data_IF_916901188003
#
_entry.id   IF_916901188003
#
_cell.length_a   1.000
_cell.length_b   1.000
_cell.length_c   1.000
_cell.angle_alpha   90.00
_cell.angle_beta   90.00
_cell.angle_gamma   90.00
#
_symmetry.space_group_name_H-M   'P 1'
#
loop_
_entity.id
_entity.type
_entity.pdbx_description
1 polymer ?
#
# COMPACT_ATOMS: atom_id res chain seq x y z
N UNK A 1 -6.92 -0.66 10.74
CA UNK A 1 -7.60 -0.18 11.98
C UNK A 1 -7.87 1.38 11.41
N UNK A 2 -7.00 1.65 10.57
CA UNK A 2 -7.46 2.86 10.01
C UNK A 2 -8.94 2.95 9.14
N UNK A 3 -9.28 1.82 8.04
CA UNK A 3 -10.48 1.07 7.85
C UNK A 3 -11.32 1.56 8.84
N UNK A 4 -11.24 -0.03 9.94
CA UNK A 4 -12.30 0.06 10.62
C UNK A 4 -12.68 1.11 11.28
N UNK A 5 -11.82 2.39 11.70
CA UNK A 5 -12.30 3.52 12.20
C UNK A 5 -13.12 4.23 11.40
N UNK A 6 -12.97 4.72 10.21
CA UNK A 6 -13.65 5.19 8.99
C UNK A 6 -14.73 4.64 8.89
N UNK A 7 -15.10 3.51 8.56
CA UNK A 7 -16.53 2.82 8.37
C UNK A 7 -17.35 2.83 9.54
N UNK A 8 -17.00 2.71 10.87
CA UNK A 8 -17.74 2.98 11.66
C UNK A 8 -18.38 4.16 12.05
N UNK A 9 -17.62 5.17 11.37
CA UNK A 9 -17.74 7.05 11.18
C UNK A 9 -19.14 7.21 10.17
N UNK A 10 -18.42 6.41 8.81
CA UNK A 10 -19.21 6.99 7.65
C UNK A 10 -20.63 5.80 7.51
N UNK A 11 -20.50 4.92 7.91
CA UNK A 11 -22.13 4.27 7.94
C UNK A 11 -22.14 3.86 6.62
N UNK A 12 -21.22 3.51 6.22
CA UNK A 12 -20.27 2.50 4.55
C UNK A 12 -21.97 1.47 4.34
N UNK A 13 -22.37 1.30 3.41
CA UNK A 13 -23.42 -0.02 2.70
C UNK A 13 -22.72 -1.06 2.70
N UNK A 14 -21.43 -0.74 2.36
CA UNK A 14 -20.45 -2.46 2.01
C UNK A 14 -20.44 -3.44 3.65
N UNK A 15 -20.18 -4.52 3.34
CA UNK A 15 -20.20 -4.92 4.26
C UNK A 15 -18.37 -5.45 4.09
N UNK A 16 -17.85 -5.57 5.21
CA UNK A 16 -16.16 -5.75 5.65
C UNK A 16 -15.74 -6.67 6.50
N UNK A 17 -14.94 -7.43 6.07
CA UNK A 17 -14.12 -8.74 6.07
C UNK A 17 -12.85 -8.03 6.40
N UNK A 18 -12.44 -8.03 7.56
CA UNK A 18 -10.95 -8.01 8.16
C UNK A 18 -9.85 -8.57 8.71
N UNK A 19 -9.01 -9.17 7.55
CA UNK A 19 -8.26 -10.70 7.95
C UNK A 19 -6.90 -10.11 8.44
N UNK A 20 -6.32 -10.48 9.68
CA UNK A 20 -4.60 -10.41 9.71
C UNK A 20 -3.90 -11.81 9.22
N UNK A 21 -2.54 -11.71 9.55
CA UNK A 21 -1.99 -12.93 9.22
C UNK A 21 -2.12 -14.36 9.90
N UNK A 22 -2.90 -14.42 10.99
CA UNK A 22 -3.42 -15.53 11.58
C UNK A 22 -4.64 -16.37 10.84
N UNK A 23 -4.96 -15.31 9.97
CA UNK A 23 -5.91 -15.89 8.58
C UNK A 23 -6.04 -15.95 7.91
N UNK A 24 -5.31 -15.02 6.97
CA UNK A 24 -4.33 -14.61 5.90
C UNK A 24 -3.16 -14.40 6.01
N UNK A 25 -2.28 -15.61 6.02
CA UNK A 25 -0.62 -15.58 5.88
C UNK A 25 -0.49 -15.56 4.24
N UNK A 26 0.24 -13.87 4.11
CA UNK A 26 0.79 -13.92 2.60
C UNK A 26 2.11 -13.98 2.33
N UNK A 27 2.73 -15.47 3.19
CA UNK A 27 3.85 -15.77 3.06
C UNK A 27 3.57 -16.98 2.74
N UNK A 28 2.06 -17.32 2.77
CA UNK A 28 1.84 -19.10 2.16
C UNK A 28 1.23 -18.76 1.25
N UNK A 29 1.21 -19.51 0.03
CA UNK A 29 0.26 -19.40 -1.23
C UNK A 29 -0.78 -20.58 -1.13
N UNK A 30 -0.53 -21.31 -0.44
CA UNK A 30 -1.58 -22.23 0.06
C UNK A 30 -2.47 -21.77 0.57
N UNK A 31 -2.17 -20.95 1.91
CA UNK A 31 -3.26 -20.46 2.53
C UNK A 31 -4.07 -19.39 1.84
N UNK A 32 -3.15 -18.52 1.46
CA UNK A 32 -3.84 -17.41 0.17
C UNK A 32 -5.21 -17.93 -0.87
N UNK A 33 -4.67 -19.07 -1.22
CA UNK A 33 -5.38 -20.10 -2.16
C UNK A 33 -6.70 -20.77 -1.48
N UNK A 34 -6.67 -21.54 -0.05
CA UNK A 34 -7.51 -21.57 0.51
C UNK A 34 -8.74 -21.15 0.98
N UNK A 35 -8.00 -19.57 1.74
CA UNK A 35 -8.81 -18.85 2.24
C UNK A 35 -10.12 -18.67 1.15
N UNK A 36 -9.33 -18.24 -0.10
CA UNK A 36 -10.20 -17.64 -1.02
C UNK A 36 -11.10 -18.61 -1.77
N UNK A 37 -11.01 -19.91 -1.63
CA UNK A 37 -12.26 -20.92 -1.81
C UNK A 37 -12.92 -21.31 -1.00
N UNK A 38 -12.73 -20.85 0.40
CA UNK A 38 -14.03 -20.58 0.96
C UNK A 38 -14.59 -19.53 0.90
N UNK A 39 -13.95 -18.58 0.95
CA UNK A 39 -14.64 -17.21 0.76
C UNK A 39 -14.92 -16.09 -0.33
N UNK A 40 -15.54 -15.49 -0.38
CA UNK A 40 -16.13 -14.79 -2.00
C UNK A 40 -16.12 -13.66 -1.60
N UNK A 41 -15.75 -12.86 -2.47
CA UNK A 41 -15.84 -11.56 -2.64
C UNK A 41 -15.73 -10.40 -3.70
N UNK A 42 -16.59 -9.25 -3.39
CA UNK A 42 -16.88 -8.44 -4.75
C UNK A 42 -15.38 -7.48 -4.95
N UNK A 43 -14.84 -7.18 -3.75
CA UNK A 43 -13.75 -6.08 -3.52
C UNK A 43 -12.67 -6.84 -2.76
N UNK A 44 -11.08 -6.84 -3.21
CA UNK A 44 -9.91 -7.52 -2.40
C UNK A 44 -9.44 -6.00 -2.27
N UNK A 45 -9.14 -5.12 -1.03
CA UNK A 45 -8.10 -4.30 -1.08
C UNK A 45 -6.46 -5.20 -0.14
N UNK A 46 -5.80 -4.71 -0.69
CA UNK A 46 -4.89 -5.60 -0.05
C UNK A 46 -3.70 -4.63 0.12
N UNK A 47 -3.96 -4.40 1.57
CA UNK A 47 -3.27 -3.16 2.28
C UNK A 47 -1.60 -4.06 3.27
N UNK A 48 -1.49 -5.39 2.85
CA UNK A 48 -0.50 -6.47 2.88
C UNK A 48 -0.05 -6.15 2.57
N UNK A 49 1.75 -5.73 3.04
CA UNK A 49 3.13 -6.47 2.82
C UNK A 49 4.36 -5.74 3.78
N UNK A 50 5.54 -6.68 3.37
CA UNK A 50 6.42 -6.13 3.95
C UNK A 50 7.33 -4.81 3.61
N UNK A 51 7.04 -4.39 5.09
CA UNK A 51 7.47 -2.54 4.58
C UNK A 51 8.56 -1.75 5.43
N UNK A 52 9.40 -2.97 5.97
CA UNK A 52 10.80 -3.18 6.51
C UNK A 52 11.69 -2.64 5.23
N UNK A 53 12.24 -1.69 4.86
CA UNK A 53 13.05 -1.24 3.79
C UNK A 53 14.11 -1.92 4.25
N UNK A 54 14.77 -1.45 5.51
CA UNK A 54 15.84 -1.80 5.42
C UNK A 54 16.60 -3.22 5.50
N UNK A 55 15.39 -3.86 6.44
CA UNK A 55 15.38 -5.56 6.67
C UNK A 55 15.18 -6.57 5.16
N UNK A 56 14.45 -5.65 3.86
CA UNK A 56 14.42 -6.38 3.08
C UNK A 56 15.55 -6.45 2.38
N UNK A 57 16.46 -5.87 1.99
CA UNK A 57 18.14 -6.59 1.97
C UNK A 57 18.48 -7.23 2.79
N UNK A 58 18.34 -7.39 3.92
CA UNK A 58 18.74 -9.16 4.44
C UNK A 58 17.74 -10.18 4.21
N UNK A 59 16.20 -10.03 3.93
CA UNK A 59 15.31 -11.30 3.89
C UNK A 59 14.69 -11.11 2.36
N UNK A 60 15.07 -10.70 1.16
CA UNK A 60 14.68 -10.72 -0.01
C UNK A 60 13.92 -11.66 -0.60
N UNK A 61 14.15 -12.91 0.06
CA UNK A 61 13.17 -13.92 -0.16
C UNK A 61 12.05 -13.76 0.38
N UNK A 62 11.69 -13.32 1.48
CA UNK A 62 10.38 -12.97 2.32
C UNK A 62 9.66 -11.93 2.20
N UNK A 63 10.31 -10.71 1.74
CA UNK A 63 9.79 -9.40 1.16
C UNK A 63 9.60 -9.55 -0.63
N UNK A 64 9.94 -10.36 -1.33
CA UNK A 64 9.54 -11.38 -2.43
C UNK A 64 8.84 -11.90 -2.55
N UNK A 65 7.85 -13.00 -1.07
CA UNK A 65 7.10 -13.60 -1.58
C UNK A 65 5.47 -12.98 -0.51
N UNK A 66 5.97 -12.05 0.43
CA UNK A 66 4.85 -11.23 0.17
C UNK A 66 4.37 -10.06 -0.66
N UNK A 67 5.47 -9.43 -0.97
CA UNK A 67 5.00 -7.83 -1.76
C UNK A 67 5.11 -8.47 -3.33
N UNK A 68 5.21 -9.74 -4.13
CA UNK A 68 5.45 -10.26 -5.39
C UNK A 68 4.56 -11.28 -5.07
N UNK A 69 5.06 -12.37 -5.04
CA UNK A 69 4.04 -13.76 -4.84
C UNK A 69 3.07 -13.87 -4.48
N UNK A 70 2.44 -13.37 -3.36
CA UNK A 70 1.29 -12.96 -2.57
C UNK A 70 0.45 -12.20 -3.85
N UNK A 71 0.95 -11.33 -4.07
CA UNK A 71 0.15 -10.17 -4.84
C UNK A 71 -0.11 -10.89 -5.92
N UNK A 72 0.68 -11.35 -6.77
CA UNK A 72 0.32 -12.61 -7.70
C UNK A 72 -0.91 -13.31 -7.72
N UNK A 73 -0.22 -14.45 -6.95
CA UNK A 73 -2.33 -15.26 -6.60
C UNK A 73 -3.00 -14.36 -6.13
N UNK A 74 -3.10 -13.11 -5.09
CA UNK A 74 -4.31 -12.09 -5.34
C UNK A 74 -4.76 -11.79 -6.37
N UNK A 75 -3.64 -11.58 -7.79
CA UNK A 75 -4.29 -10.56 -8.69
C UNK A 75 -4.77 -12.05 -9.61
N UNK A 76 -4.73 -13.44 -9.67
CA UNK A 76 -5.25 -14.64 -10.14
C UNK A 76 -6.42 -14.70 -9.90
N UNK A 77 -6.35 -15.41 -8.22
CA UNK A 77 -7.38 -15.18 -7.51
C UNK A 77 -8.71 -14.14 -7.54
N UNK A 78 -8.34 -12.74 -8.56
CA UNK A 78 -9.37 -11.57 -8.24
C UNK A 78 -10.11 -11.73 -10.01
N UNK A 79 -8.95 -12.42 -10.76
CA UNK A 79 -9.23 -12.74 -12.15
C UNK A 79 -10.11 -13.68 -12.29
N UNK A 80 -9.98 -15.12 -11.53
CA UNK A 80 -10.72 -16.12 -11.80
C UNK A 80 -12.27 -15.75 -11.01
N UNK A 81 -12.33 -14.91 -10.17
CA UNK A 81 -13.56 -14.92 -9.43
C UNK A 81 -14.46 -13.55 -9.56
N UNK A 82 -13.67 -12.93 -10.74
CA UNK A 82 -14.18 -11.45 -11.20
C UNK A 82 -14.56 -10.74 -10.44
N UNK A 83 -13.37 -10.43 -9.09
CA UNK A 83 -13.80 -9.57 -8.01
C UNK A 83 -12.62 -8.26 -8.07
N UNK A 84 -12.78 -7.10 -7.75
CA UNK A 84 -12.04 -6.55 -8.42
C UNK A 84 -11.03 -6.10 -7.01
N UNK A 85 -9.78 -5.97 -7.38
CA UNK A 85 -8.42 -5.91 -6.67
C UNK A 85 -7.62 -4.68 -6.59
N UNK A 86 -7.85 -3.85 -5.18
CA UNK A 86 -6.95 -2.57 -4.82
C UNK A 86 -6.08 -2.60 -4.10
N UNK A 87 -4.86 -2.53 -4.37
CA UNK A 87 -2.99 -2.87 -4.19
C UNK A 87 -2.96 -1.48 -3.30
N UNK A 88 -2.14 -1.54 -3.02
CA UNK A 88 -1.41 -0.29 -2.26
C UNK A 88 -0.02 -0.51 -2.39
N UNK A 89 0.95 -0.11 -3.10
CA UNK A 89 2.41 0.29 -3.57
C UNK A 89 2.32 1.56 -2.66
N UNK A 90 4.22 2.01 -3.41
CA UNK A 90 4.96 2.47 -2.68
C UNK A 90 5.44 4.05 -4.09
N UNK A 91 5.82 4.71 -3.78
CA UNK A 91 7.12 5.64 -4.10
C UNK A 91 8.53 5.19 -4.81
N UNK A 92 8.51 4.25 -3.35
CA UNK A 92 10.25 2.87 -3.56
C UNK A 92 10.34 2.86 -5.18
N UNK A 93 9.49 2.21 -5.76
CA UNK A 93 9.27 2.00 -7.27
C UNK A 93 10.18 3.23 -7.91
N UNK A 94 10.11 4.20 -7.90
CA UNK A 94 11.17 5.15 -7.87
C UNK A 94 12.76 5.51 -7.89
N UNK A 95 13.63 6.12 -8.14
CA UNK A 95 14.76 6.01 -8.39
C UNK A 95 15.42 7.44 -7.43
N UNK A 96 13.92 8.02 -7.08
CA UNK A 96 14.10 9.25 -6.20
C UNK A 96 15.39 10.71 -6.78
N UNK A 97 15.91 10.48 -8.47
CA UNK A 97 16.59 11.27 -8.86
C UNK A 97 16.16 12.45 -9.24
N UNK A 98 14.68 12.89 -9.04
CA UNK A 98 14.31 14.23 -9.87
C UNK A 98 13.79 14.77 -8.59
N UNK A 99 13.69 16.27 -8.27
CA UNK A 99 13.47 17.09 -7.51
C UNK A 99 11.95 17.37 -7.69
N UNK A 100 11.56 16.97 -9.21
CA UNK A 100 10.08 17.27 -10.01
C UNK A 100 8.74 15.69 -9.31
N UNK A 101 8.01 16.28 -9.28
CA UNK A 101 7.42 15.08 -8.18
C UNK A 101 7.13 14.19 -9.80
N UNK A 102 6.70 12.63 -9.56
CA UNK A 102 6.95 11.52 -10.58
C UNK A 102 5.05 11.63 -11.06
N UNK A 103 5.23 11.35 -12.40
CA UNK A 103 4.09 10.71 -12.39
C UNK A 103 3.72 9.57 -12.56
N UNK A 104 2.47 8.75 -12.93
CA UNK A 104 2.19 7.63 -13.08
C UNK A 104 3.04 6.58 -14.01
N UNK A 105 2.83 7.38 -15.23
CA UNK A 105 3.43 7.16 -16.54
C UNK A 105 4.92 7.26 -16.53
N UNK A 106 5.52 7.68 -15.42
CA UNK A 106 7.32 8.14 -15.51
C UNK A 106 7.94 6.46 -15.49
N UNK A 107 8.64 5.81 -16.12
CA UNK A 107 9.53 4.66 -15.97
C UNK A 107 9.88 4.35 -14.32
N UNK A 108 9.55 3.36 -13.72
CA UNK A 108 10.21 2.65 -12.87
C UNK A 108 11.58 2.58 -12.81
N UNK A 109 12.59 2.32 -11.53
CA UNK A 109 13.44 2.69 -11.74
C UNK A 109 13.77 2.14 -10.14
N UNK A 110 13.22 0.90 -9.11
CA UNK A 110 13.45 0.98 -7.98
C UNK A 110 15.04 0.51 -7.25
N UNK A 111 15.94 1.26 -6.76
CA UNK A 111 16.91 1.14 -6.05
C UNK A 111 17.50 0.05 -4.96
N UNK A 112 16.17 -0.32 -3.69
CA UNK A 112 16.64 -1.07 -3.35
C UNK A 112 15.31 -2.52 -3.54
N UNK A 113 15.76 -3.11 -2.33
CA UNK A 113 14.93 -4.63 -2.85
C UNK A 113 13.34 -4.53 -1.87
N UNK A 114 13.23 -3.30 -1.16
CA UNK A 114 11.59 -3.37 -1.05
C UNK A 114 10.38 -2.64 -2.31
N UNK A 115 11.63 -1.51 -3.05
CA UNK A 115 10.98 -0.90 -4.08
C UNK A 115 10.71 -2.05 -5.26
N UNK A 116 12.05 -2.66 -5.49
CA UNK A 116 11.82 -4.11 -6.68
C UNK A 116 10.75 -4.86 -6.17
N UNK A 117 10.53 -5.56 -4.81
CA UNK A 117 9.49 -6.51 -4.88
C UNK A 117 7.76 -5.90 -5.15
N UNK A 118 7.71 -4.86 -4.54
CA UNK A 118 6.91 -4.21 -4.47
C UNK A 118 6.18 -3.74 -6.34
N UNK A 119 7.51 -3.00 -7.24
CA UNK A 119 7.27 -3.33 -8.26
C UNK A 119 6.74 -4.25 -9.09
N UNK A 120 7.32 -5.59 -8.46
CA UNK A 120 7.32 -7.09 -9.26
C UNK A 120 5.89 -7.68 -8.92
N UNK A 121 5.08 -6.89 -8.01
CA UNK A 121 3.76 -7.45 -7.60
C UNK A 121 2.73 -6.19 -8.39
N UNK A 122 3.36 -5.06 -8.54
CA UNK A 122 2.48 -4.23 -9.88
C UNK A 122 2.49 -4.76 -10.89
N UNK A 123 3.31 -4.88 -11.27
CA UNK A 123 3.53 -6.02 -12.71
C UNK A 123 2.47 -7.32 -12.87
N UNK A 124 3.25 -7.56 -11.61
CA UNK A 124 2.25 -8.99 -11.55
C UNK A 124 0.42 -8.49 -11.42
N UNK A 125 0.74 -7.64 -10.82
CA UNK A 125 -1.21 -7.14 -11.21
C UNK A 125 -1.52 -6.77 -12.85
N UNK A 126 -1.08 -5.81 -13.16
CA UNK A 126 -0.98 -5.29 -14.54
C UNK A 126 -1.10 -7.01 -15.76
N UNK A 127 -0.22 -7.33 -15.34
CA UNK A 127 -0.14 -8.69 -17.03
C UNK A 127 -0.83 -9.82 -16.61
N UNK A 128 -1.74 -9.69 -14.96
CA UNK A 128 -2.92 -10.58 -15.37
C UNK A 128 -4.29 -10.41 -15.23
N UNK A 129 -4.36 -9.09 -14.72
CA UNK A 129 -5.97 -8.75 -14.60
C UNK A 129 -5.79 -7.29 -15.62
N UNK A 130 -6.71 -7.71 -17.10
CA UNK A 130 -6.50 -6.21 -17.85
C UNK A 130 -7.56 -5.45 -17.10
N UNK A 131 -8.34 -5.98 -16.38
CA UNK A 131 -9.58 -4.79 -16.27
C UNK A 131 -9.76 -5.48 -14.65
N UNK A 132 -10.64 -4.65 -13.64
CA UNK A 132 -10.88 -4.21 -12.20
C UNK A 132 -9.35 -4.66 -11.41
N UNK A 133 -8.43 -4.26 -11.71
CA UNK A 133 -7.62 -4.17 -10.83
C UNK A 133 -7.12 -2.74 -10.56
N UNK A 134 -6.72 -1.77 -9.65
CA UNK A 134 -6.67 -0.26 -9.14
C UNK A 134 -5.26 -0.63 -8.29
N UNK A 135 -3.90 -0.09 -8.18
CA UNK A 135 -2.81 -0.04 -8.37
C UNK A 135 -3.28 1.39 -7.49
N UNK A 136 -2.72 1.48 -6.24
CA UNK A 136 -2.11 3.04 -5.62
C UNK A 136 -1.36 2.82 -5.04
N UNK A 137 -0.19 4.04 -5.39
CA UNK A 137 1.45 4.18 -4.91
C UNK A 137 1.04 5.40 -4.49
N UNK A 138 1.26 5.18 -3.00
CA UNK A 138 1.12 6.22 -1.75
C UNK A 138 3.10 6.37 -0.82
N UNK A 139 3.38 7.78 -0.56
CA UNK A 139 4.37 8.02 -0.25
C UNK A 139 3.56 8.09 1.47
N UNK A 140 4.95 7.67 2.52
CA UNK A 140 5.42 8.42 3.52
C UNK A 140 4.55 7.89 4.82
N UNK A 141 3.31 6.97 4.14
CA UNK A 141 2.10 6.23 5.05
C UNK A 141 2.73 6.76 6.35
N UNK A 142 1.42 7.58 7.44
CA UNK A 142 1.52 7.44 9.02
C UNK A 142 0.35 7.23 9.65
N UNK A 143 0.22 7.16 10.47
CA UNK A 143 -1.38 6.94 11.18
C UNK A 143 -0.90 6.67 12.84
N UNK A 144 -1.89 7.13 13.61
CA UNK A 144 -1.95 6.58 14.92
C UNK A 144 -1.94 5.52 15.56
N UNK A 145 -1.84 4.51 14.23
CA UNK A 145 -1.78 2.87 14.69
C UNK A 145 0.04 2.44 14.04
N UNK A 146 0.69 1.57 14.56
CA UNK A 146 1.31 0.63 14.23
C UNK A 146 2.53 1.78 14.41
N UNK A 147 3.71 0.88 13.68
CA UNK A 147 5.11 1.20 13.57
C UNK A 147 5.22 2.42 12.72
N UNK A 148 5.65 3.55 12.33
CA UNK A 148 5.69 4.48 11.59
C UNK A 148 6.24 6.00 12.21
N UNK A 149 6.99 6.70 11.17
CA UNK A 149 7.48 7.76 11.41
C UNK A 149 7.40 9.14 12.34
N UNK A 150 5.83 9.18 12.49
CA UNK A 150 5.58 9.91 13.26
C UNK A 150 5.16 9.53 14.67
N UNK A 151 5.07 8.23 14.93
CA UNK A 151 4.71 7.46 16.39
C UNK A 151 6.40 7.13 16.56
N UNK A 152 7.01 7.49 15.59
CA UNK A 152 8.89 6.37 16.12
C UNK A 152 9.41 8.60 16.49
N UNK A 153 9.48 9.67 15.96
CA UNK A 153 9.53 10.42 16.40
C UNK A 153 8.93 11.08 18.04
N UNK A 154 7.55 10.92 17.94
CA UNK A 154 6.89 11.01 19.23
C UNK A 154 7.49 9.91 20.62
N UNK A 155 8.06 8.95 20.23
CA UNK A 155 8.20 7.61 21.47
C UNK A 155 9.58 8.57 21.59
N UNK A 156 10.76 8.78 20.89
CA UNK A 156 12.15 8.77 21.09
C UNK A 156 12.17 10.08 21.25
N UNK A 157 11.92 11.66 20.64
CA UNK A 157 11.98 12.70 20.53
C UNK A 157 12.42 13.20 22.20
N UNK A 158 11.17 12.92 22.91
CA UNK A 158 11.71 13.35 24.40
C UNK A 158 12.22 12.34 25.11
N UNK A 159 13.07 11.51 24.66
CA UNK A 159 13.86 10.41 25.53
C UNK A 159 15.10 10.88 24.86
N UNK A 160 15.41 11.44 23.83
CA UNK A 160 17.05 11.90 22.81
C UNK A 160 17.39 13.60 23.39
N UNK A 161 18.54 13.28 23.21
CA UNK A 161 19.00 14.78 23.62
C UNK A 161 19.09 15.43 22.10
N UNK A 162 19.80 14.07 20.83
CA UNK A 162 19.42 14.81 19.35
C UNK A 162 19.01 13.64 19.01
N UNK A 163 18.40 13.52 17.67
CA UNK A 163 17.97 12.36 16.42
C UNK A 163 18.79 13.35 15.58
N UNK A 164 19.84 12.43 14.55
CA UNK A 164 20.00 12.78 13.30
C UNK A 164 18.97 11.46 12.32
N UNK A 165 18.62 12.67 11.91
CA UNK A 165 17.64 12.44 10.20
C UNK A 165 18.55 13.33 8.99
N UNK A 166 17.81 12.32 8.08
CA UNK A 166 18.32 12.79 7.02
C UNK A 166 17.31 14.00 6.14
N UNK A 167 18.01 14.96 5.56
CA UNK A 167 17.48 16.38 4.69
C UNK A 167 17.65 16.43 3.75
N UNK A 168 18.03 15.28 3.18
CA UNK A 168 18.35 15.45 1.17
C UNK A 168 17.10 14.72 0.77
N UNK A 169 16.16 13.42 1.28
CA UNK A 169 15.24 13.14 0.80
C UNK A 169 13.82 13.84 0.95
N UNK A 170 13.42 14.34 0.07
CA UNK A 170 11.75 15.39 -0.29
C UNK A 170 11.00 14.03 -0.40
N UNK A 171 9.85 14.42 -0.12
CA UNK A 171 8.42 13.27 -0.09
C UNK A 171 7.32 14.11 0.23
N UNK A 172 5.65 13.15 0.51
CA UNK A 172 4.69 13.84 0.70
C UNK A 172 4.19 13.06 1.69
N UNK A 173 4.01 13.20 3.20
CA UNK A 173 3.56 12.69 4.02
C UNK A 173 2.26 12.46 4.09
N UNK A 174 1.71 11.01 3.80
CA UNK A 174 0.07 10.67 3.63
C UNK A 174 -0.78 10.23 5.14
N UNK A 175 -1.76 10.42 5.40
CA UNK A 175 -2.47 10.09 6.18
C UNK A 175 -3.57 9.08 6.56
N UNK A 176 -2.72 7.87 6.56
CA UNK A 176 -3.45 6.72 6.49
C UNK A 176 -5.00 6.61 6.40
N UNK A 177 -5.47 7.69 7.32
CA UNK A 177 -7.13 7.82 6.93
C UNK A 177 -7.56 7.92 5.65
N UNK A 178 -7.21 9.51 5.20
CA UNK A 178 -7.51 10.16 3.84
C UNK A 178 -7.38 9.22 2.69
N UNK A 179 -6.28 8.18 3.03
CA UNK A 179 -5.92 7.55 1.78
C UNK A 179 -6.99 6.07 1.97
N UNK A 180 -7.90 6.22 3.11
CA UNK A 180 -8.77 4.96 3.37
C UNK A 180 -10.07 5.64 2.93
N UNK A 181 -10.30 7.17 3.07
CA UNK A 181 -11.27 8.03 2.44
C UNK A 181 -11.82 7.90 0.64
N UNK A 182 -10.51 8.12 0.57
CA UNK A 182 -10.25 7.90 -1.03
C UNK A 182 -10.68 6.60 -1.24
N UNK A 183 -10.18 5.29 -0.52
CA UNK A 183 -10.62 4.07 -1.13
C UNK A 183 -11.71 3.90 -1.05
N UNK A 184 -12.55 3.94 -0.10
CA UNK A 184 -14.04 4.13 0.51
C UNK A 184 -15.26 5.12 -0.78
N UNK A 185 -14.81 6.23 -1.22
CA UNK A 185 -15.19 7.20 -2.20
C UNK A 185 -14.81 6.41 -3.59
N UNK A 186 -14.03 5.63 -3.93
CA UNK A 186 -13.72 5.08 -5.18
C UNK A 186 -14.56 3.91 -5.54
N UNK A 187 -14.58 2.99 -3.97
CA UNK A 187 -15.27 1.88 -3.35
C UNK A 187 -16.62 2.07 -3.75
N UNK A 188 -17.55 3.53 -3.64
CA UNK A 188 -18.84 3.39 -3.93
C UNK A 188 -19.31 4.30 -5.15
N UNK A 189 -18.34 4.62 -5.64
CA UNK A 189 -18.87 4.95 -7.15
C UNK A 189 -19.53 3.81 -8.02
N UNK A 190 -20.48 4.19 -9.03
CA UNK A 190 -21.27 3.29 -9.83
C UNK A 190 -20.58 2.48 -10.96
N UNK A 191 -19.84 3.29 -11.75
CA UNK A 191 -18.54 3.70 -12.20
C UNK A 191 -17.54 2.41 -11.69
N UNK A 192 -17.05 2.52 -10.57
CA UNK A 192 -16.21 0.98 -9.63
C UNK A 192 -16.74 0.16 -9.70
N UNK A 193 -18.38 -0.27 -9.45
CA UNK A 193 -19.03 -0.80 -9.20
C UNK A 193 -20.03 -1.87 -10.18
N UNK A 194 -20.49 -1.41 -10.74
CA UNK A 194 -21.51 -1.66 -12.29
C UNK A 194 -20.42 -1.70 -13.37
N UNK A 195 -19.07 -1.41 -13.67
CA UNK A 195 -18.71 -1.74 -14.65
C UNK A 195 -17.21 -2.18 -14.78
N UNK A 196 -16.75 -2.95 -15.71
CA UNK A 196 -15.06 -3.36 -15.16
C UNK A 196 -14.83 -2.15 -16.00
N UNK A 197 -13.60 -1.74 -15.02
CA UNK A 197 -12.53 -0.92 -15.03
C UNK A 197 -11.51 -1.57 -15.91
N UNK A 198 -10.71 -0.41 -16.61
CA UNK A 198 -9.26 -1.02 -16.94
C UNK A 198 -8.07 -0.57 -15.85
N UNK A 199 -7.65 -1.82 -15.78
CA UNK A 199 -6.17 -1.94 -14.48
C UNK A 199 -5.39 -0.82 -14.82
N UNK A 200 -5.16 -0.13 -14.02
CA UNK A 200 -4.49 1.48 -13.43
C UNK A 200 -3.68 1.41 -12.97
N UNK A 201 -2.61 2.29 -12.59
CA UNK A 201 -2.12 2.31 -11.36
C UNK A 201 -2.23 4.37 -11.24
N UNK A 202 -2.34 4.29 -10.37
CA UNK A 202 -2.51 5.85 -9.80
C UNK A 202 -1.62 6.39 -8.44
N UNK A 203 -1.37 7.67 -8.44
CA UNK A 203 -0.66 8.54 -7.11
C UNK A 203 -1.80 8.90 -5.98
N UNK A 204 -1.48 8.35 -5.14
CA UNK A 204 -2.38 9.12 -3.87
C UNK A 204 -1.35 9.82 -2.54
N UNK A 205 -1.21 10.67 -2.56
CA UNK A 205 -0.22 11.36 -1.59
C UNK A 205 -1.18 12.95 -0.93
N UNK A 206 -0.98 13.41 0.58
CA UNK A 206 -1.51 14.53 0.83
C UNK A 206 -0.94 15.71 0.15
N UNK A 207 -1.56 16.49 -0.18
CA UNK A 207 -0.78 18.15 -0.56
C UNK A 207 0.52 18.50 0.70
N UNK A 208 1.84 19.09 -0.38
CA UNK A 208 2.40 19.33 -0.20
C UNK A 208 3.51 18.50 -0.24
N UNK A 209 5.16 18.59 -0.23
CA UNK A 209 6.32 18.19 0.09
C UNK A 209 7.08 18.81 1.22
N UNK A 210 7.77 17.97 2.09
CA UNK A 210 8.65 18.34 3.14
C UNK A 210 9.85 17.59 3.54
N UNK A 211 11.16 17.75 3.35
CA UNK A 211 11.63 16.77 3.88
C UNK A 211 12.06 16.19 5.07
N UNK A 212 12.30 15.32 5.34
CA UNK A 212 12.29 14.25 6.97
C UNK A 212 13.08 14.97 8.25
N UNK A 213 13.85 15.55 7.97
CA UNK A 213 14.22 16.53 9.41
C UNK A 213 13.57 17.47 9.30
N UNK A 214 12.47 18.37 8.93
CA UNK A 214 11.34 19.33 8.53
C UNK A 214 9.88 18.50 9.21
N UNK A 215 9.87 17.37 8.39
CA UNK A 215 8.70 16.53 8.76
C UNK A 215 8.85 16.12 10.59
N UNK A 216 10.14 15.82 11.05
CA UNK A 216 10.47 15.45 12.67
C UNK A 216 9.93 16.91 13.02
N UNK A 217 10.83 17.99 12.90
CA UNK A 217 10.50 19.34 13.83
C UNK A 217 9.10 20.05 13.55
N UNK A 218 7.86 19.14 12.81
CA UNK A 218 6.34 19.32 12.45
C UNK A 218 5.64 18.62 14.15
N UNK A 219 6.55 17.43 14.20
CA UNK A 219 6.43 16.42 15.14
C UNK A 219 6.27 16.65 16.71
#
# INVERSE_FOLDING_TARGET
KSFQKQITKKRSTHHFNFVGTDELDLTSLDNIYSYFNHNIFDIIVNCGAYTAVDNAEKEPKLANQVNHLAVAELAKISKLKRCKLIHISTDYVFDGKTNDPYMESEPTNPINVYGKTKLAGERAILNTMEENGLIIRTSWLYSVYGNNFVNSMITMGPKSKALNIVSDQIGSPTYAIDLVDVILKITNTEKFISHNILTEVFHFSNIGTISWDKFAKEI
#
